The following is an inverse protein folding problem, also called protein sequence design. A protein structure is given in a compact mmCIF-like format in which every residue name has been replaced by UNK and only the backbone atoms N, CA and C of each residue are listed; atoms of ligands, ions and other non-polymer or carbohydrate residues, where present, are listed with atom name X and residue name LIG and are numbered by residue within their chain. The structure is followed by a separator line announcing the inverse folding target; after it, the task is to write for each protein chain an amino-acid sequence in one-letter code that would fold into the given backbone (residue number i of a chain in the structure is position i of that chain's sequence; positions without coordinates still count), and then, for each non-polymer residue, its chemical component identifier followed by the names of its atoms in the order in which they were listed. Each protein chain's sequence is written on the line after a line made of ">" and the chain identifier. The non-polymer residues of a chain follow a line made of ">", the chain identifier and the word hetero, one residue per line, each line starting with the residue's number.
data_IF_960573833590
#
_entry.id   IF_960573833590
#
_cell.length_a   1.000
_cell.length_b   1.000
_cell.length_c   1.000
_cell.angle_alpha   90.00
_cell.angle_beta   90.00
_cell.angle_gamma   90.00
#
_symmetry.space_group_name_H-M   'P 1'
#
loop_
_entity.id
_entity.type
_entity.pdbx_description
1 polymer ?
#
# COMPACT_ATOMS: atom_id res chain seq x y z
N UNK A 1 8.27 10.00 17.39
CA UNK A 1 8.21 8.56 17.12
C UNK A 1 7.84 8.72 15.02
N UNK A 2 8.16 7.85 14.61
CA UNK A 2 8.24 8.26 13.28
C UNK A 2 7.90 6.44 12.61
N UNK A 3 7.29 6.61 11.47
CA UNK A 3 7.17 5.63 10.81
C UNK A 3 7.25 5.69 9.36
N UNK A 4 8.15 4.71 8.76
CA UNK A 4 8.58 4.60 7.27
C UNK A 4 8.00 3.36 6.52
N UNK A 5 7.66 3.85 5.33
CA UNK A 5 7.32 2.75 4.44
C UNK A 5 8.24 2.86 3.31
N UNK A 6 8.46 2.05 2.50
CA UNK A 6 8.92 1.82 1.18
C UNK A 6 8.19 1.08 0.07
N UNK A 7 7.30 0.85 -1.05
CA UNK A 7 6.73 -0.04 -2.18
C UNK A 7 7.73 0.34 -3.32
N UNK A 8 8.27 -1.09 -3.50
CA UNK A 8 9.44 -1.33 -4.53
C UNK A 8 9.22 -2.64 -5.56
N UNK A 9 9.38 -2.43 -6.88
CA UNK A 9 9.24 -3.62 -7.98
C UNK A 9 10.52 -3.79 -8.58
N UNK A 10 10.10 -4.81 -8.57
CA UNK A 10 11.91 -5.17 -9.08
C UNK A 10 11.60 -5.50 -10.93
N UNK A 11 12.11 -5.02 -11.48
CA UNK A 11 11.50 -4.82 -13.18
C UNK A 11 12.21 -6.42 -13.85
N UNK A 12 13.01 -6.78 -13.37
CA UNK A 12 13.55 -8.12 -13.46
C UNK A 12 12.84 -9.34 -13.91
N UNK A 13 12.10 -9.49 -12.22
CA UNK A 13 11.19 -10.82 -12.32
C UNK A 13 9.53 -9.89 -12.40
N UNK A 14 9.33 -9.01 -11.87
CA UNK A 14 7.85 -8.13 -11.89
C UNK A 14 7.86 -8.46 -10.54
N UNK A 15 8.60 -8.92 -9.58
CA UNK A 15 8.09 -8.84 -7.98
C UNK A 15 7.78 -7.44 -7.25
N UNK A 16 6.75 -7.14 -6.46
CA UNK A 16 6.43 -6.29 -6.19
C UNK A 16 5.96 -6.23 -4.65
N UNK A 17 7.06 -5.77 -3.47
CA UNK A 17 7.40 -6.15 -2.61
C UNK A 17 6.81 -4.12 -1.46
N UNK A 18 6.31 -4.61 -0.73
CA UNK A 18 5.92 -3.41 0.71
C UNK A 18 6.54 -3.98 1.93
N UNK A 19 7.31 -2.41 2.46
CA UNK A 19 8.14 -2.29 3.74
C UNK A 19 7.57 -1.68 4.78
N UNK A 20 7.56 -1.69 5.93
CA UNK A 20 7.31 -0.77 6.99
C UNK A 20 8.22 -0.71 8.32
N UNK A 21 8.65 0.21 8.63
CA UNK A 21 9.01 0.27 10.09
C UNK A 21 8.35 1.39 10.86
N UNK A 22 7.95 0.49 11.84
CA UNK A 22 7.10 1.85 13.08
C UNK A 22 7.80 1.16 14.46
N UNK A 23 7.79 2.09 15.79
CA UNK A 23 7.49 2.21 16.63
C UNK A 23 6.14 1.28 17.63
N UNK A 24 5.25 1.45 16.28
CA UNK A 24 3.88 0.85 17.01
C UNK A 24 4.24 -0.42 16.67
N UNK A 25 3.32 -0.95 17.51
CA UNK A 25 3.54 -2.88 17.68
C UNK A 25 2.58 -3.16 16.64
N UNK A 26 2.99 -4.54 15.54
CA UNK A 26 2.18 -5.14 14.78
C UNK A 26 2.13 -4.59 13.96
N UNK A 27 2.73 -3.70 13.49
CA UNK A 27 2.73 -2.42 12.13
C UNK A 27 2.41 -3.08 10.77
N UNK A 28 3.11 -4.39 10.85
CA UNK A 28 3.00 -5.13 9.68
C UNK A 28 1.62 -5.45 9.27
N UNK A 29 0.57 -5.78 10.50
CA UNK A 29 -1.00 -6.37 10.31
C UNK A 29 -1.70 -5.13 9.48
N UNK A 30 -1.23 -4.11 9.78
CA UNK A 30 -2.13 -2.46 9.35
C UNK A 30 -1.70 -2.00 8.13
N UNK A 31 -0.30 -1.71 7.63
CA UNK A 31 0.21 -0.76 7.03
C UNK A 31 0.61 -1.65 5.32
N UNK A 32 1.18 -2.43 5.53
CA UNK A 32 1.76 -2.94 4.36
C UNK A 32 0.44 -4.25 3.65
N UNK A 33 0.31 -3.48 2.78
CA UNK A 33 -0.98 -4.62 1.84
C UNK A 33 0.07 -4.91 0.28
N UNK A 34 0.12 -6.08 -0.05
CA UNK A 34 0.38 -6.41 -1.48
C UNK A 34 -0.27 -7.59 -1.68
N UNK A 35 -0.44 -7.67 -3.30
CA UNK A 35 -1.51 -8.53 -4.02
C UNK A 35 -0.28 -8.81 -5.63
N UNK A 36 -0.44 -9.76 -5.42
CA UNK A 36 0.57 -10.35 -6.73
C UNK A 36 -0.12 -10.32 -7.97
N UNK A 37 0.21 -9.54 -9.07
CA UNK A 37 0.15 -8.93 -10.08
C UNK A 37 -1.16 -8.01 -10.25
N UNK A 38 -1.04 -7.09 -9.06
CA UNK A 38 -1.75 -6.15 -9.14
C UNK A 38 -1.38 -5.13 -8.07
N UNK A 39 -0.75 -5.10 -7.07
CA UNK A 39 0.22 -3.53 -6.74
C UNK A 39 0.05 -4.19 -5.09
N UNK A 40 0.66 -2.93 -4.86
CA UNK A 40 0.86 -2.90 -2.96
C UNK A 40 0.70 -1.47 -2.90
N UNK A 41 0.73 -1.37 -1.42
CA UNK A 41 0.33 -0.23 -0.72
C UNK A 41 0.62 -0.07 0.53
N UNK A 42 0.78 1.38 0.95
CA UNK A 42 1.29 1.74 2.28
C UNK A 42 0.15 2.44 2.83
N UNK A 43 -0.54 2.01 3.63
CA UNK A 43 -1.88 3.24 4.83
C UNK A 43 -1.23 3.04 5.69
N UNK A 44 -0.19 4.81 5.88
CA UNK A 44 0.22 5.13 6.92
C UNK A 44 -0.19 6.38 8.00
N UNK A 45 0.33 6.85 8.88
CA UNK A 45 0.22 7.98 9.80
C UNK A 45 -1.17 7.94 10.71
N UNK A 46 -2.33 7.62 10.22
CA UNK A 46 -3.57 7.42 10.64
C UNK A 46 -3.99 6.16 9.93
N UNK A 47 -3.55 5.23 9.98
CA UNK A 47 -3.87 4.42 8.96
C UNK A 47 -5.43 3.74 9.07
N UNK A 48 -5.94 4.16 7.52
CA UNK A 48 -7.61 3.55 7.69
C UNK A 48 -7.18 1.73 6.86
N UNK A 49 -7.14 0.97 7.27
CA UNK A 49 -7.15 -0.58 7.17
C UNK A 49 -7.61 -0.53 5.79
N UNK A 50 -8.98 0.01 5.65
CA UNK A 50 -10.00 -0.16 4.28
C UNK A 50 -9.52 0.29 3.02
N UNK A 51 -7.98 1.29 3.03
CA UNK A 51 -7.37 1.94 2.11
C UNK A 51 -6.73 0.75 1.18
N UNK A 52 -5.97 -0.32 1.80
CA UNK A 52 -5.54 -1.76 1.79
C UNK A 52 -6.18 -2.50 0.88
N UNK A 53 -7.32 -3.10 1.03
CA UNK A 53 -8.20 -3.66 0.09
C UNK A 53 -8.92 -2.96 -0.97
N UNK A 54 -9.31 -1.67 -0.26
CA UNK A 54 -10.12 -1.16 -1.43
C UNK A 54 -9.15 -0.10 -2.84
N UNK A 55 -7.62 -0.53 -2.16
CA UNK A 55 -6.73 0.79 -2.90
C UNK A 55 -6.19 -0.83 -4.35
N UNK A 56 -5.73 -1.88 -3.31
CA UNK A 56 -5.59 -2.86 -4.43
C UNK A 56 -6.56 -3.24 -5.40
N UNK A 57 -8.39 -2.99 -5.53
CA UNK A 57 -9.41 -3.55 -5.90
C UNK A 57 -9.16 -2.39 -6.89
N UNK A 58 -9.27 -0.48 -6.54
CA UNK A 58 -8.97 -0.08 -7.91
C UNK A 58 -7.74 -0.44 -8.64
N UNK A 59 -6.60 -0.64 -7.92
CA UNK A 59 -5.52 -1.08 -9.21
C UNK A 59 -5.65 -2.90 -9.99
N UNK A 60 -6.33 -3.50 -9.24
CA UNK A 60 -7.02 -4.88 -10.17
C UNK A 60 -7.57 -4.53 -11.30
N UNK A 61 -8.73 -3.29 -11.36
CA UNK A 61 -8.94 -2.84 -12.54
C UNK A 61 -8.53 -1.71 -12.87
N UNK A 62 -7.18 -2.18 -13.18
CA UNK A 62 -6.18 -1.25 -14.27
C UNK A 62 -6.45 0.33 -13.73
N UNK A 63 -7.03 1.14 -12.47
CA UNK A 63 -6.39 2.63 -12.13
C UNK A 63 -5.05 2.65 -12.00
N UNK A 64 -5.11 3.92 -12.67
CA UNK A 64 -3.26 4.63 -12.14
C UNK A 64 -3.72 4.87 -10.41
N UNK A 65 -2.02 4.11 -10.32
CA UNK A 65 -1.67 4.42 -8.44
C UNK A 65 -2.10 6.05 -8.23
N UNK A 66 -1.69 7.20 -8.74
CA UNK A 66 -1.85 7.71 -8.12
C UNK A 66 -3.53 8.28 -8.41
N UNK A 67 -3.88 8.07 -9.56
CA UNK A 67 -5.69 8.18 -8.84
C UNK A 67 -6.31 7.59 -8.18
N UNK A 68 -5.96 6.12 -7.91
CA UNK A 68 -6.74 5.40 -6.83
C UNK A 68 -6.15 6.25 -5.03
N UNK A 69 -4.75 6.40 -5.23
CA UNK A 69 -4.65 6.97 -4.00
C UNK A 69 -5.51 8.46 -3.97
N UNK A 70 -5.40 9.38 -5.00
CA UNK A 70 -6.28 10.13 -4.55
C UNK A 70 -7.99 10.14 -4.39
N UNK A 71 -8.75 9.19 -5.22
CA UNK A 71 -9.87 8.39 -4.68
C UNK A 71 -9.83 7.87 -3.43
N UNK A 72 -9.00 7.33 -3.12
CA UNK A 72 -8.95 7.19 -1.34
C UNK A 72 -9.07 8.40 -0.60
N UNK A 73 -8.11 9.41 -0.94
CA UNK A 73 -8.14 10.27 0.07
C UNK A 73 -8.81 11.75 0.36
N UNK A 74 -10.31 11.92 -0.91
CA UNK A 74 -10.94 12.51 -1.38
C UNK A 74 -12.20 12.92 -0.38
N UNK A 75 -12.06 11.75 0.54
CA UNK A 75 -13.39 11.67 1.57
C UNK A 75 -13.26 12.16 2.79
#
# INVERSE_FOLDING_TARGET
>A
MSTFSIVALDPETGDLGVAVQSKFLAVGAVVPWARAGVGAIATQAWANTSYGPEGLDLLSRGMDAAAAMERLISG
#
